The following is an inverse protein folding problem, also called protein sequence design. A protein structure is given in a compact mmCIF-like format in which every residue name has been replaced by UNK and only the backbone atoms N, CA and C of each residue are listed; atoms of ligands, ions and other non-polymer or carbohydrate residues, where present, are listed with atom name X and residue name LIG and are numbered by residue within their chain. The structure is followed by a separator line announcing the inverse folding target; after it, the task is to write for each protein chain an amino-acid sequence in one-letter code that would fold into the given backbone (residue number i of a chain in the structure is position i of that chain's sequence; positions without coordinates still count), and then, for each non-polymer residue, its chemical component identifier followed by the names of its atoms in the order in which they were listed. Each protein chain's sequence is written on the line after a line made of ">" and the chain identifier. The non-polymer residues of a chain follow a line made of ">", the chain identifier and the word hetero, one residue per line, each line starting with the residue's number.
data_IF_935392669762
#
_entry.id   IF_935392669762
#
_cell.length_a   1.000
_cell.length_b   1.000
_cell.length_c   1.000
_cell.angle_alpha   90.00
_cell.angle_beta   90.00
_cell.angle_gamma   90.00
#
_symmetry.space_group_name_H-M   'P 1'
#
loop_
_entity.id
_entity.type
_entity.pdbx_description
1 polymer ?
#
# COMPACT_ATOMS: atom_id res chain seq x y z
N UNK A 1 30.95 29.04 5.04
CA UNK A 1 29.61 29.63 5.24
C UNK A 1 28.77 28.39 5.72
N UNK A 2 28.78 28.26 6.89
CA UNK A 2 28.08 26.97 7.36
C UNK A 2 26.38 27.24 7.37
N UNK A 3 25.73 26.75 6.27
CA UNK A 3 24.50 26.87 6.48
C UNK A 3 24.26 25.69 7.40
N UNK A 4 23.52 26.42 8.41
CA UNK A 4 23.15 25.41 9.62
C UNK A 4 22.18 24.53 9.09
N UNK A 5 22.79 23.29 9.40
CA UNK A 5 21.30 22.07 9.26
C UNK A 5 19.97 22.05 10.13
N UNK A 6 19.72 23.41 10.74
CA UNK A 6 18.17 23.62 11.58
C UNK A 6 16.96 22.97 10.58
N UNK A 7 17.11 23.23 9.32
CA UNK A 7 15.38 22.65 8.60
C UNK A 7 15.30 21.31 7.99
N UNK A 8 15.84 20.26 8.80
CA UNK A 8 15.62 19.17 8.51
C UNK A 8 14.63 18.26 8.82
N UNK A 9 13.93 19.08 10.19
CA UNK A 9 12.93 18.31 10.48
C UNK A 9 11.58 19.42 10.35
N UNK A 10 10.71 19.23 9.69
CA UNK A 10 9.43 19.79 9.12
C UNK A 10 8.42 19.81 10.69
N UNK A 11 8.83 18.60 11.04
CA UNK A 11 7.50 18.34 12.21
C UNK A 11 8.05 18.18 14.16
N UNK A 12 7.95 18.62 14.34
CA UNK A 12 8.09 19.20 16.19
C UNK A 12 7.83 17.65 16.88
N UNK A 13 8.46 17.55 18.02
CA UNK A 13 7.68 16.49 18.84
C UNK A 13 6.60 17.05 19.23
N UNK A 14 5.61 15.75 20.00
CA UNK A 14 4.23 15.93 19.81
C UNK A 14 4.47 16.08 21.64
N UNK A 15 3.73 17.53 21.73
CA UNK A 15 3.29 17.42 23.15
C UNK A 15 2.09 16.43 23.66
N UNK A 16 2.23 16.28 25.10
CA UNK A 16 1.46 15.18 26.20
C UNK A 16 -0.18 15.15 25.51
N UNK A 17 -0.58 16.67 25.18
CA UNK A 17 -2.36 16.55 24.96
C UNK A 17 -2.19 16.01 23.38
N UNK A 18 -1.15 16.37 22.28
CA UNK A 18 -1.38 16.40 20.53
C UNK A 18 -1.07 14.63 20.99
N UNK A 19 -0.51 14.06 21.70
CA UNK A 19 -0.31 12.55 21.48
C UNK A 19 -1.63 11.70 22.57
N UNK A 20 -1.75 12.26 23.18
CA UNK A 20 -2.71 11.76 23.69
C UNK A 20 -4.28 11.92 22.90
N UNK A 21 -4.44 12.75 22.03
CA UNK A 21 -5.60 12.90 21.62
C UNK A 21 -6.02 11.84 19.92
N UNK A 22 -4.62 11.48 20.01
CA UNK A 22 -4.62 10.64 18.78
C UNK A 22 -4.54 9.39 19.18
N UNK A 23 -4.87 8.99 20.30
CA UNK A 23 -5.20 7.57 20.91
C UNK A 23 -6.64 7.12 20.24
N UNK A 24 -6.60 6.02 19.07
CA UNK A 24 -7.40 5.62 18.92
C UNK A 24 -8.23 4.17 19.57
N UNK A 25 -7.79 3.48 20.30
CA UNK A 25 -7.45 2.22 21.06
C UNK A 25 -6.76 2.02 22.28
N UNK A 26 -7.32 1.94 23.41
CA UNK A 26 -6.86 1.37 24.88
C UNK A 26 -7.60 0.95 25.73
N UNK A 27 -7.00 -0.53 25.88
CA UNK A 27 -7.25 -1.29 26.84
C UNK A 27 -6.01 -1.93 27.75
N UNK A 28 -6.30 -2.99 28.52
CA UNK A 28 -4.96 -3.49 29.46
C UNK A 28 -3.56 -3.88 28.74
N UNK A 29 -3.45 -4.13 27.92
CA UNK A 29 -2.20 -4.30 27.11
C UNK A 29 -1.82 -4.27 26.29
N UNK A 30 -2.57 -3.05 25.36
CA UNK A 30 -1.85 -2.05 24.02
C UNK A 30 -2.79 -0.80 24.29
N UNK A 31 -1.83 0.18 23.34
CA UNK A 31 -2.90 1.06 22.23
C UNK A 31 -2.33 0.79 20.99
N UNK A 32 -3.57 1.69 20.46
CA UNK A 32 -3.06 1.65 19.16
C UNK A 32 -3.05 3.54 18.99
N UNK A 33 -2.24 4.15 18.33
CA UNK A 33 -2.39 5.81 18.03
C UNK A 33 -2.33 6.06 16.60
N UNK A 34 -3.05 7.13 16.20
CA UNK A 34 -2.57 7.63 15.19
C UNK A 34 -1.25 7.93 14.49
N UNK A 35 -0.18 7.62 14.11
CA UNK A 35 0.81 8.31 13.83
C UNK A 35 0.92 9.65 12.53
N UNK A 36 1.30 11.08 12.77
CA UNK A 36 1.14 11.83 11.98
C UNK A 36 2.43 11.00 11.03
N UNK A 37 2.13 11.87 9.19
CA UNK A 37 3.18 11.84 8.67
C UNK A 37 4.37 12.64 9.03
N UNK A 38 5.48 12.52 8.44
CA UNK A 38 6.78 13.13 8.85
C UNK A 38 7.54 12.51 9.92
N UNK A 39 7.07 12.24 11.32
CA UNK A 39 7.82 12.14 12.42
C UNK A 39 8.33 10.61 12.34
N UNK A 40 9.81 10.51 12.64
CA UNK A 40 9.83 9.21 12.60
C UNK A 40 9.84 8.50 14.19
N UNK A 41 9.53 7.29 14.10
CA UNK A 41 9.22 6.54 15.26
C UNK A 41 10.33 6.86 16.54
N UNK A 42 11.80 5.64 16.32
CA UNK A 42 12.95 5.89 16.88
C UNK A 42 13.78 7.52 16.45
N UNK A 43 14.65 7.60 17.57
CA UNK A 43 15.42 8.60 17.39
C UNK A 43 16.77 7.90 16.31
N UNK A 44 17.02 8.60 14.88
CA UNK A 44 17.68 8.08 14.39
C UNK A 44 19.43 8.11 14.95
N UNK A 45 20.41 7.94 13.85
CA UNK A 45 21.62 8.40 14.50
C UNK A 45 21.97 9.48 14.43
N UNK A 46 21.32 10.56 13.65
CA UNK A 46 21.72 11.95 13.72
C UNK A 46 20.80 12.85 14.78
N UNK A 47 19.95 12.24 15.50
CA UNK A 47 19.51 12.55 16.91
C UNK A 47 17.78 13.27 15.78
N UNK A 48 16.87 14.36 16.73
CA UNK A 48 16.17 14.87 16.31
C UNK A 48 14.97 14.40 16.92
N UNK A 49 13.76 15.16 17.03
CA UNK A 49 12.36 14.36 16.84
C UNK A 49 11.92 12.98 16.49
N UNK A 50 10.98 12.56 17.44
CA UNK A 50 10.77 11.06 17.18
C UNK A 50 9.75 10.79 18.32
N UNK A 51 8.94 10.18 17.59
CA UNK A 51 7.42 10.04 18.39
C UNK A 51 7.73 9.18 20.04
N UNK A 52 8.73 8.23 20.03
CA UNK A 52 8.96 7.67 21.08
C UNK A 52 9.33 8.47 22.67
N UNK A 53 9.72 9.75 22.14
CA UNK A 53 10.16 10.85 23.13
C UNK A 53 8.45 11.35 23.79
N UNK A 54 7.52 10.78 23.16
CA UNK A 54 6.13 11.63 23.84
C UNK A 54 5.85 10.36 24.24
N UNK A 55 6.17 9.13 24.55
CA UNK A 55 5.05 8.19 25.13
C UNK A 55 5.12 8.04 26.65
N UNK A 56 5.83 8.58 27.21
CA UNK A 56 5.60 8.94 28.59
C UNK A 56 4.21 9.55 29.05
N UNK A 57 3.58 10.38 27.99
CA UNK A 57 2.63 10.87 28.02
C UNK A 57 1.12 9.97 28.22
N UNK A 58 1.47 8.40 27.30
CA UNK A 58 0.64 7.46 27.24
C UNK A 58 0.74 6.80 27.96
N UNK A 59 0.90 7.11 29.32
CA UNK A 59 0.98 5.95 30.50
C UNK A 59 0.04 5.27 31.27
N UNK A 60 -0.92 6.26 30.81
CA UNK A 60 -2.60 6.42 31.28
C UNK A 60 -2.50 5.67 32.69
N UNK A 61 -1.69 5.94 34.15
CA UNK A 61 -1.67 5.51 35.20
C UNK A 61 -0.52 4.23 35.07
N UNK A 62 0.03 3.78 34.32
CA UNK A 62 1.03 2.85 34.24
C UNK A 62 2.71 3.10 34.81
N UNK A 63 3.42 2.70 35.67
CA UNK A 63 4.85 3.35 36.04
C UNK A 63 5.64 3.58 35.18
N UNK A 64 5.40 2.51 33.70
CA UNK A 64 5.86 2.82 32.55
C UNK A 64 5.65 3.12 31.53
N UNK A 65 5.67 3.98 30.56
CA UNK A 65 5.39 4.13 28.94
C UNK A 65 5.35 3.03 28.23
N UNK A 66 4.11 3.25 27.35
CA UNK A 66 4.07 1.99 26.28
C UNK A 66 5.29 1.57 25.97
N UNK A 67 5.74 0.64 24.89
CA UNK A 67 6.29 0.52 24.12
C UNK A 67 6.18 -0.18 22.57
N UNK A 68 6.65 0.43 21.52
CA UNK A 68 6.43 -0.05 20.21
C UNK A 68 6.64 -1.56 19.88
N UNK A 69 5.26 -2.32 19.63
CA UNK A 69 5.05 -3.62 19.13
C UNK A 69 5.40 -3.44 17.79
N UNK A 70 5.51 -2.96 16.60
CA UNK A 70 5.82 -2.60 15.20
C UNK A 70 6.59 -1.18 15.29
N UNK A 71 6.62 -1.07 13.82
CA UNK A 71 7.11 -0.05 13.16
C UNK A 71 5.96 0.75 11.97
N UNK A 72 6.40 2.06 11.75
CA UNK A 72 5.97 2.81 10.42
C UNK A 72 7.38 3.50 10.25
N UNK A 73 6.88 4.07 9.10
CA UNK A 73 8.51 4.59 8.73
C UNK A 73 7.76 5.98 8.42
N UNK A 74 8.91 7.12 8.43
CA UNK A 74 9.04 8.55 8.69
C UNK A 74 7.20 8.82 8.27
N UNK A 75 7.45 8.69 6.92
CA UNK A 75 6.63 9.18 5.79
C UNK A 75 5.14 8.69 6.36
N UNK A 76 4.75 7.48 6.82
CA UNK A 76 3.30 6.69 6.71
C UNK A 76 3.14 6.95 7.98
N UNK A 77 2.03 7.89 7.97
CA UNK A 77 0.64 7.92 8.82
C UNK A 77 0.10 6.30 9.16
N UNK A 78 -1.05 6.78 10.15
CA UNK A 78 -1.99 5.95 10.43
C UNK A 78 -1.55 4.90 11.68
N UNK A 79 -2.61 3.94 12.07
CA UNK A 79 -2.55 2.60 12.81
C UNK A 79 -0.69 2.55 13.68
N UNK A 80 -0.58 3.20 14.58
CA UNK A 80 0.48 2.05 14.93
C UNK A 80 0.26 1.50 16.48
N UNK A 81 1.07 0.34 16.73
CA UNK A 81 0.85 -0.13 17.91
C UNK A 81 1.62 -0.28 18.94
N UNK A 82 1.28 0.26 20.29
CA UNK A 82 2.44 0.30 21.71
C UNK A 82 1.75 -0.90 22.28
N UNK A 83 2.68 -2.16 22.90
CA UNK A 83 2.36 -2.48 24.26
C UNK A 83 2.78 -1.75 25.53
N UNK A 84 1.71 -2.15 26.29
CA UNK A 84 1.04 -1.30 27.14
C UNK A 84 1.96 -2.05 28.51
N UNK A 85 2.53 -3.10 28.79
CA UNK A 85 3.89 -3.55 29.28
C UNK A 85 4.55 -4.73 28.94
N UNK A 86 5.54 -5.14 29.47
CA UNK A 86 6.37 -6.19 28.56
C UNK A 86 5.67 -7.79 27.96
N UNK A 87 5.08 -7.91 28.79
CA UNK A 87 4.08 -9.84 28.22
C UNK A 87 3.54 -8.72 27.28
N UNK A 88 2.79 -8.13 26.70
CA UNK A 88 2.29 -7.15 25.95
C UNK A 88 2.67 -7.10 24.76
N UNK A 89 3.72 -6.31 25.10
CA UNK A 89 4.75 -6.21 23.64
C UNK A 89 5.45 -7.43 23.10
N UNK A 90 5.62 -8.36 23.79
CA UNK A 90 5.75 -9.95 23.65
C UNK A 90 5.24 -10.01 22.52
N UNK A 91 4.02 -10.47 23.11
CA UNK A 91 2.69 -11.26 22.79
C UNK A 91 2.65 -10.38 20.81
N UNK A 92 2.32 -9.23 20.89
CA UNK A 92 2.31 -7.83 20.34
C UNK A 92 3.62 -8.80 19.10
N UNK A 93 4.60 -8.58 19.68
CA UNK A 93 5.88 -8.24 18.73
C UNK A 93 5.73 -10.13 18.17
N UNK A 94 5.29 -10.88 18.40
CA UNK A 94 4.93 -12.46 17.91
C UNK A 94 3.81 -12.43 17.32
N UNK A 95 2.68 -11.72 17.10
CA UNK A 95 1.29 -12.04 16.32
C UNK A 95 2.72 -11.27 15.20
N UNK A 96 2.90 -10.07 15.04
CA UNK A 96 3.88 -9.12 14.14
C UNK A 96 4.75 -10.18 13.34
N UNK A 97 5.31 -11.20 13.99
CA UNK A 97 6.31 -11.64 13.68
C UNK A 97 5.87 -12.83 12.71
N UNK A 98 4.99 -13.32 12.92
CA UNK A 98 4.16 -14.45 12.63
C UNK A 98 2.78 -14.11 11.11
N UNK A 99 2.96 -12.80 10.94
CA UNK A 99 1.88 -12.26 9.89
C UNK A 99 0.58 -12.62 10.55
N UNK A 100 0.56 -13.09 11.86
CA UNK A 100 -1.05 -13.34 12.58
C UNK A 100 -1.64 -12.09 12.30
N UNK A 101 -1.27 -10.75 12.19
CA UNK A 101 -1.67 -8.74 12.08
C UNK A 101 -2.20 -9.00 10.97
N UNK A 102 -3.38 -8.45 10.24
CA UNK A 102 -3.60 -8.21 9.27
C UNK A 102 -4.33 -6.31 9.39
N UNK A 103 -3.09 -6.00 8.11
CA UNK A 103 -3.13 -4.60 8.02
C UNK A 103 -3.56 -3.94 6.69
N UNK A 104 -3.93 -2.76 6.17
CA UNK A 104 -5.19 -2.46 5.16
C UNK A 104 -4.06 -1.33 5.23
N UNK A 105 -3.36 -0.70 4.16
CA UNK A 105 -2.77 0.48 4.04
C UNK A 105 -3.77 1.26 3.04
N UNK A 106 -4.60 2.40 2.83
CA UNK A 106 -4.25 3.26 1.60
C UNK A 106 -3.64 4.06 1.07
N UNK A 107 -3.39 4.01 -0.65
CA UNK A 107 -2.11 4.80 -1.15
C UNK A 107 -3.02 5.41 -2.19
N UNK A 108 -2.62 6.15 -2.31
CA UNK A 108 -2.88 7.08 -3.99
C UNK A 108 -1.41 6.79 -4.69
N UNK A 109 -1.71 6.02 -5.51
CA UNK A 109 -1.08 6.30 -6.72
C UNK A 109 -0.39 6.65 -8.12
N UNK A 110 0.49 6.87 -8.85
CA UNK A 110 0.00 8.07 -9.91
C UNK A 110 -0.05 6.81 -11.24
N UNK A 111 -1.23 7.00 -11.87
CA UNK A 111 -1.50 5.75 -12.71
C UNK A 111 -2.49 4.96 -11.84
N UNK A 112 -1.93 3.65 -12.37
CA UNK A 112 -2.67 2.57 -11.48
C UNK A 112 -2.85 1.31 -12.38
N UNK A 113 -3.01 0.16 -11.70
CA UNK A 113 -3.50 -1.45 -12.35
C UNK A 113 -4.86 -0.83 -12.83
N UNK A 114 -4.47 -1.95 -14.32
CA UNK A 114 -5.96 -1.98 -15.29
C UNK A 114 -6.70 -2.99 -14.54
N UNK A 115 -6.44 -4.12 -13.49
CA UNK A 115 -7.26 -4.72 -13.02
C UNK A 115 -8.15 -4.06 -11.29
N UNK A 116 -9.17 -4.65 -11.49
CA UNK A 116 -9.35 -3.49 -9.88
C UNK A 116 -8.74 -4.43 -8.54
N UNK A 117 -8.14 -5.46 -8.81
CA UNK A 117 -7.87 -6.42 -7.73
C UNK A 117 -6.47 -7.50 -8.03
N UNK A 118 -5.72 -7.60 -7.14
CA UNK A 118 -4.13 -8.74 -7.80
C UNK A 118 -3.01 -8.44 -6.28
N UNK A 119 -2.39 -9.00 -6.86
CA UNK A 119 -1.23 -9.36 -5.84
C UNK A 119 0.41 -9.00 -6.45
N UNK A 120 1.69 -8.61 -5.67
CA UNK A 120 2.59 -8.17 -6.10
C UNK A 120 3.09 -9.29 -5.60
N UNK A 121 4.21 -10.23 -5.97
CA UNK A 121 4.89 -11.44 -5.54
C UNK A 121 6.26 -10.57 -5.69
N UNK A 122 6.68 -9.67 -5.36
CA UNK A 122 8.36 -9.55 -6.05
C UNK A 122 9.61 -9.86 -4.34
N UNK A 123 10.59 -10.50 -4.34
CA UNK A 123 11.32 -10.46 -3.06
C UNK A 123 12.14 -8.79 -3.69
N UNK A 124 12.64 -8.19 -2.30
CA UNK A 124 13.20 -7.28 -1.88
C UNK A 124 14.21 -7.61 -1.10
N UNK A 125 15.42 -7.19 -1.47
CA UNK A 125 16.68 -6.67 -0.92
C UNK A 125 17.25 -5.28 -0.61
N UNK A 126 17.81 -5.17 -0.25
CA UNK A 126 18.76 -4.16 0.27
C UNK A 126 19.29 -3.29 -1.21
N UNK A 127 19.00 -2.24 -1.30
CA UNK A 127 20.18 -1.60 -2.89
C UNK A 127 21.35 -1.98 -2.55
N UNK A 128 22.01 -1.33 -1.40
CA UNK A 128 23.82 -1.74 -1.48
C UNK A 128 23.84 -1.53 0.09
N UNK A 129 25.32 -1.58 0.42
CA UNK A 129 25.70 -1.43 1.72
C UNK A 129 25.57 0.02 2.31
N UNK A 130 25.90 1.43 1.58
CA UNK A 130 25.88 2.48 2.15
C UNK A 130 24.68 3.08 1.94
N UNK A 131 23.45 3.04 1.78
CA UNK A 131 22.45 3.10 1.99
C UNK A 131 21.42 2.12 2.04
N UNK A 132 21.92 0.94 3.29
CA UNK A 132 21.34 0.43 4.35
C UNK A 132 19.92 -0.02 4.14
N UNK A 133 18.79 1.03 4.62
CA UNK A 133 17.78 1.37 4.36
C UNK A 133 17.00 1.27 3.20
N UNK A 134 17.57 1.60 2.04
CA UNK A 134 16.83 1.70 1.24
C UNK A 134 16.47 0.17 0.38
N UNK A 135 15.68 0.17 -0.09
CA UNK A 135 15.44 -1.19 -1.44
C UNK A 135 14.88 -1.27 -2.25
N UNK A 136 15.74 -2.71 -2.92
CA UNK A 136 15.01 -2.36 -4.32
C UNK A 136 14.65 -4.00 -4.41
N UNK A 137 13.60 -4.41 -5.38
CA UNK A 137 13.30 -5.52 -6.30
C UNK A 137 14.79 -5.98 -6.55
N UNK A 138 14.98 -7.47 -5.86
CA UNK A 138 16.46 -8.49 -5.82
C UNK A 138 15.55 -10.06 -6.08
N UNK A 139 16.19 -10.57 -7.00
CA UNK A 139 15.57 -11.88 -7.29
C UNK A 139 16.09 -12.74 -5.97
N UNK A 140 17.53 -12.25 -5.31
CA UNK A 140 18.29 -12.90 -4.07
C UNK A 140 17.78 -12.11 -2.75
N UNK A 141 16.67 -11.56 -3.37
CA UNK A 141 15.99 -10.61 -1.66
C UNK A 141 15.39 -11.92 -0.97
N UNK A 142 14.67 -10.90 0.08
CA UNK A 142 13.32 -11.52 1.01
C UNK A 142 12.42 -11.78 0.11
N UNK A 143 11.77 -12.60 0.34
CA UNK A 143 10.16 -12.72 -0.09
C UNK A 143 9.15 -11.91 0.26
N UNK A 144 8.03 -11.27 -0.63
CA UNK A 144 7.48 -10.50 -0.05
C UNK A 144 6.34 -10.22 -0.82
N UNK A 145 5.34 -10.21 -0.74
CA UNK A 145 3.79 -10.55 -0.73
C UNK A 145 3.07 -9.23 -0.27
N UNK A 146 2.68 -8.41 -1.50
CA UNK A 146 1.91 -7.39 -1.37
C UNK A 146 0.19 -7.42 -2.15
N UNK A 147 -1.23 -7.88 -1.50
CA UNK A 147 -1.96 -7.39 -2.09
C UNK A 147 -2.60 -6.33 -2.08
N UNK A 148 -3.35 -6.11 -3.67
CA UNK A 148 -4.22 -4.85 -3.75
C UNK A 148 -5.38 -4.86 -4.48
N UNK A 149 -6.15 -3.73 -4.17
CA UNK A 149 -7.27 -3.51 -4.61
C UNK A 149 -7.48 -1.96 -4.82
N UNK A 150 -8.48 -1.95 -5.77
CA UNK A 150 -8.54 -0.54 -6.61
C UNK A 150 -10.07 -0.55 -5.87
N UNK A 151 -9.85 0.99 -5.06
CA UNK A 151 -11.24 1.39 -4.30
C UNK A 151 -11.62 2.48 -4.91
N UNK A 152 -10.63 3.44 -6.00
CA UNK A 152 -11.42 4.14 -6.77
C UNK A 152 -10.18 5.07 -7.58
N UNK A 153 -10.76 5.66 -8.89
CA UNK A 153 -9.25 6.17 -10.05
C UNK A 153 -10.24 7.92 -10.20
N UNK A 154 -9.18 8.55 -10.57
CA UNK A 154 -9.55 9.69 -10.62
C UNK A 154 -10.07 9.85 -12.41
N UNK A 155 -11.00 10.79 -12.79
CA UNK A 155 -11.39 10.88 -14.22
C UNK A 155 -12.90 9.94 -14.15
N UNK A 156 -12.66 8.91 -13.49
CA UNK A 156 -14.09 8.12 -13.70
C UNK A 156 -15.37 8.53 -13.71
N UNK A 157 -15.40 9.94 -12.78
CA UNK A 157 -16.89 10.44 -12.89
C UNK A 157 -17.19 11.21 -14.26
N UNK A 158 -16.02 11.43 -14.89
CA UNK A 158 -16.30 12.38 -15.83
C UNK A 158 -17.38 11.49 -17.26
N UNK A 159 -17.04 10.04 -17.34
CA UNK A 159 -17.63 9.12 -18.22
C UNK A 159 -19.18 8.61 -18.04
N UNK A 160 -19.23 8.91 -16.91
CA UNK A 160 -20.52 8.82 -17.15
C UNK A 160 -21.79 9.91 -17.07
N UNK A 161 -21.50 11.02 -17.00
CA UNK A 161 -22.03 12.03 -17.24
C UNK A 161 -22.45 12.22 -18.84
N UNK A 162 -21.38 11.22 -19.57
CA UNK A 162 -21.73 11.78 -21.15
C UNK A 162 -21.93 10.39 -21.70
N UNK A 163 -22.76 9.55 -21.12
CA UNK A 163 -23.44 8.00 -21.73
C UNK A 163 -24.61 8.64 -21.96
N UNK A 164 -25.45 9.70 -21.67
CA UNK A 164 -27.04 9.88 -21.30
C UNK A 164 -27.01 10.90 -22.14
N UNK A 165 -27.03 11.13 -23.66
CA UNK A 165 -27.67 12.08 -23.90
C UNK A 165 -27.36 12.01 -26.25
N UNK A 166 -27.91 10.39 -26.29
CA UNK A 166 -28.27 10.47 -27.73
C UNK A 166 -29.35 9.72 -27.67
N UNK A 167 -30.43 9.60 -27.84
CA UNK A 167 -31.49 9.25 -28.94
C UNK A 167 -31.63 9.91 -30.20
N UNK A 168 -31.04 8.83 -31.44
CA UNK A 168 -31.73 9.03 -32.87
C UNK A 168 -33.56 9.13 -32.91
N UNK A 169 -33.91 10.12 -33.04
CA UNK A 169 -35.27 9.72 -33.69
C UNK A 169 -34.96 8.78 -34.91
N UNK A 170 -35.84 8.23 -35.96
CA UNK A 170 -35.74 7.50 -37.10
C UNK A 170 -36.68 6.87 -37.69
N UNK A 171 -37.67 6.79 -37.46
CA UNK A 171 -38.89 6.06 -38.18
C UNK A 171 -38.65 5.25 -39.52
N UNK A 172 -38.78 3.85 -39.55
CA UNK A 172 -39.08 2.53 -40.45
C UNK A 172 -39.25 1.68 -39.87
N UNK A 173 -40.18 1.29 -41.36
CA UNK A 173 -41.39 -0.43 -41.03
C UNK A 173 -40.22 -1.18 -41.56
N UNK A 174 -40.60 -2.56 -41.30
CA UNK A 174 -40.35 -3.48 -41.55
C UNK A 174 -40.71 -4.46 -43.02
N UNK A 175 -39.88 -5.20 -43.87
CA UNK A 175 -40.67 -6.44 -44.74
C UNK A 175 -40.08 -7.52 -43.97
N UNK A 176 -40.70 -8.61 -44.89
CA UNK A 176 -41.69 -9.63 -44.70
C UNK A 176 -40.59 -11.15 -44.42
N UNK A 177 -41.02 -12.09 -43.70
CA UNK A 177 -41.20 -13.67 -43.30
C UNK A 177 -40.62 -14.64 -44.76
N UNK A 178 -39.70 -15.26 -44.30
CA UNK A 178 -39.07 -16.39 -45.25
C UNK A 178 -38.94 -17.58 -44.48
N UNK A 179 -39.71 -18.53 -44.75
CA UNK A 179 -40.16 -19.84 -44.26
C UNK A 179 -38.33 -20.58 -44.46
N UNK A 180 -37.87 -21.47 -44.02
CA UNK A 180 -37.09 -22.57 -44.37
C UNK A 180 -37.11 -23.91 -43.48
N UNK A 181 -36.93 -24.90 -43.63
CA UNK A 181 -37.18 -26.22 -42.47
C UNK A 181 -35.74 -26.86 -42.44
N UNK A 182 -35.35 -27.49 -41.69
CA UNK A 182 -34.28 -28.15 -41.69
C UNK A 182 -34.40 -29.26 -40.74
N UNK A 183 -34.67 -30.43 -40.52
CA UNK A 183 -34.79 -31.35 -39.30
C UNK A 183 -33.11 -31.87 -39.18
N UNK A 184 -32.55 -32.07 -38.27
CA UNK A 184 -31.30 -33.06 -38.10
C UNK A 184 -31.37 -33.13 -36.35
N UNK A 185 -31.50 -34.59 -36.04
CA UNK A 185 -31.39 -34.90 -34.30
C UNK A 185 -30.53 -35.61 -34.77
N UNK A 186 -29.52 -35.35 -33.68
CA UNK A 186 -28.84 -36.76 -32.83
C UNK A 186 -28.10 -36.46 -31.87
N UNK A 187 -28.47 -36.91 -30.51
CA UNK A 187 -28.10 -36.49 -29.24
C UNK A 187 -26.64 -37.39 -28.83
N UNK A 188 -26.17 -37.08 -27.68
CA UNK A 188 -25.34 -37.52 -27.01
C UNK A 188 -24.65 -36.96 -25.50
N UNK A 189 -25.09 -37.72 -24.75
CA UNK A 189 -25.15 -36.97 -23.40
C UNK A 189 -23.59 -37.14 -22.83
N UNK A 190 -23.41 -36.28 -21.31
CA UNK A 190 -22.23 -35.53 -21.20
C UNK A 190 -21.35 -36.08 -19.97
N UNK A 191 -19.94 -36.21 -20.54
CA UNK A 191 -18.84 -36.85 -19.46
C UNK A 191 -18.15 -35.70 -18.71
N UNK A 192 -18.68 -35.56 -17.76
CA UNK A 192 -17.76 -34.65 -16.79
C UNK A 192 -16.47 -34.77 -16.62
N UNK A 193 -15.34 -34.42 -16.52
CA UNK A 193 -14.11 -34.04 -16.94
C UNK A 193 -13.56 -32.76 -16.23
N UNK A 194 -12.73 -32.69 -14.92
CA UNK A 194 -12.07 -31.58 -14.34
C UNK A 194 -10.94 -31.63 -15.06
N UNK A 195 -10.23 -29.88 -15.40
CA UNK A 195 -9.08 -30.19 -16.40
C UNK A 195 -7.74 -30.16 -15.22
N UNK A 196 -7.08 -30.56 -15.39
CA UNK A 196 -5.87 -30.68 -14.38
C UNK A 196 -4.85 -29.45 -14.64
N UNK A 197 -4.15 -29.19 -13.95
CA UNK A 197 -3.29 -27.66 -14.41
C UNK A 197 -1.88 -28.51 -15.10
N UNK A 198 -1.74 -27.38 -16.37
CA UNK A 198 -0.44 -27.70 -16.65
C UNK A 198 0.94 -27.70 -16.31
N UNK A 199 1.91 -28.75 -16.61
CA UNK A 199 2.87 -28.97 -16.33
C UNK A 199 3.84 -27.68 -17.48
N UNK A 200 5.01 -27.55 -16.03
CA UNK A 200 6.33 -26.43 -16.56
C UNK A 200 6.49 -27.03 -18.18
N UNK A 201 7.08 -26.16 -18.77
CA UNK A 201 8.40 -26.54 -19.88
C UNK A 201 9.51 -26.85 -19.34
N UNK A 202 10.22 -28.14 -19.66
CA UNK A 202 11.58 -28.73 -19.54
C UNK A 202 12.66 -27.51 -20.36
N UNK A 203 13.99 -27.37 -19.35
CA UNK A 203 14.83 -26.71 -20.10
C UNK A 203 15.33 -27.85 -20.90
N UNK A 204 15.70 -27.10 -22.35
CA UNK A 204 16.13 -27.66 -23.94
C UNK A 204 17.74 -27.06 -23.54
N UNK A 205 18.82 -27.38 -23.40
CA UNK A 205 19.65 -27.16 -24.01
C UNK A 205 20.03 -27.02 -25.37
N UNK A 206 21.18 -25.54 -25.06
CA UNK A 206 21.78 -25.45 -26.65
C UNK A 206 21.30 -24.80 -28.23
N UNK A 207 21.84 -23.41 -28.32
CA UNK A 207 22.42 -22.88 -29.41
C UNK A 207 22.90 -21.53 -28.85
N UNK A 208 24.47 -21.21 -29.16
CA UNK A 208 25.26 -20.26 -28.74
C UNK A 208 24.61 -19.64 -30.40
N UNK A 209 24.49 -17.81 -29.73
CA UNK A 209 24.56 -17.09 -31.54
C UNK A 209 24.03 -15.68 -31.20
N UNK A 210 25.37 -14.82 -30.79
CA UNK A 210 24.47 -13.47 -31.01
C UNK A 210 24.50 -12.49 -30.03
N UNK A 211 24.59 -11.69 -29.30
CA UNK A 211 24.96 -10.70 -28.73
C UNK A 211 23.79 -9.94 -28.69
N UNK A 212 22.53 -9.67 -27.91
CA UNK A 212 21.11 -9.37 -27.15
C UNK A 212 21.93 -8.58 -26.21
N UNK A 213 22.04 -7.16 -25.99
CA UNK A 213 21.82 -6.71 -25.05
C UNK A 213 20.30 -6.89 -23.87
N UNK A 214 20.55 -7.59 -22.63
CA UNK A 214 19.60 -8.07 -21.69
C UNK A 214 19.41 -6.84 -21.27
N UNK A 215 17.82 -6.54 -21.68
CA UNK A 215 17.35 -5.03 -21.17
C UNK A 215 17.34 -5.34 -19.41
N UNK A 216 18.08 -4.81 -18.87
CA UNK A 216 18.10 -4.73 -17.53
C UNK A 216 17.34 -4.36 -16.97
N UNK A 217 16.40 -5.17 -16.39
CA UNK A 217 14.80 -4.63 -15.90
C UNK A 217 14.96 -4.55 -14.39
N UNK A 218 16.27 -4.20 -13.72
CA UNK A 218 16.60 -3.90 -12.16
C UNK A 218 15.82 -2.52 -12.58
N UNK A 219 14.80 -2.31 -11.74
CA UNK A 219 14.51 -1.02 -11.27
C UNK A 219 15.18 -0.32 -10.36
N UNK A 220 15.95 0.58 -10.94
CA UNK A 220 16.60 1.48 -9.94
C UNK A 220 15.62 2.68 -9.32
N UNK A 221 15.93 2.42 -7.82
CA UNK A 221 15.64 4.20 -6.78
C UNK A 221 16.30 5.41 -7.90
N UNK A 222 15.17 6.47 -8.11
CA UNK A 222 15.62 7.67 -8.18
C UNK A 222 15.92 7.65 -9.78
N UNK A 223 15.83 7.03 -10.67
CA UNK A 223 15.87 6.82 -12.05
C UNK A 223 14.08 7.58 -12.41
N UNK A 224 14.63 8.94 -12.53
CA UNK A 224 13.40 9.99 -12.99
C UNK A 224 13.10 9.68 -14.66
N UNK A 225 11.99 9.04 -14.38
CA UNK A 225 11.62 8.49 -15.66
C UNK A 225 11.02 9.98 -16.42
N UNK A 226 11.78 10.46 -17.37
CA UNK A 226 10.92 12.29 -18.20
C UNK A 226 9.55 12.12 -18.41
N UNK A 227 8.88 10.88 -17.71
CA UNK A 227 7.25 10.37 -18.38
C UNK A 227 6.17 11.79 -17.81
N UNK A 228 5.70 12.07 -19.04
CA UNK A 228 4.41 13.34 -18.50
C UNK A 228 3.73 13.39 -17.31
N UNK A 229 3.88 13.59 -17.01
CA UNK A 229 2.46 13.75 -15.45
C UNK A 229 1.61 12.71 -15.65
N UNK A 230 1.54 11.88 -14.77
CA UNK A 230 0.43 11.06 -14.90
C UNK A 230 -0.79 11.50 -15.29
N UNK A 231 -1.68 10.91 -16.03
CA UNK A 231 -3.17 11.53 -16.70
C UNK A 231 -4.62 11.44 -15.33
N UNK A 232 -3.59 10.44 -14.59
CA UNK A 232 -4.98 10.23 -13.62
C UNK A 232 -4.63 9.17 -12.10
N UNK A 233 -4.85 9.50 -11.52
CA UNK A 233 -4.41 8.86 -9.78
C UNK A 233 -5.27 7.81 -10.00
N UNK A 234 -4.89 6.93 -8.79
CA UNK A 234 -5.68 5.47 -8.24
C UNK A 234 -5.55 5.34 -6.79
N UNK A 235 -6.70 5.05 -5.97
CA UNK A 235 -6.58 4.85 -4.49
C UNK A 235 -6.84 3.55 -4.40
N UNK A 236 -5.72 3.10 -3.75
CA UNK A 236 -5.89 1.73 -3.65
C UNK A 236 -5.56 1.17 -2.42
N UNK A 237 -6.54 -0.05 -1.78
CA UNK A 237 -6.63 -0.88 -0.48
C UNK A 237 -5.02 -1.79 -0.41
N UNK A 238 -4.04 -1.45 0.15
CA UNK A 238 -2.79 -2.39 -0.09
C UNK A 238 -2.95 -3.34 1.03
N UNK A 239 -2.72 -4.54 1.13
CA UNK A 239 -2.46 -5.77 2.35
C UNK A 239 -0.79 -6.06 2.46
N UNK A 240 -0.30 -6.16 2.79
CA UNK A 240 1.12 -6.60 3.15
C UNK A 240 0.92 -7.66 3.83
N UNK A 241 0.87 -8.81 2.90
CA UNK A 241 1.03 -10.19 3.56
C UNK A 241 2.47 -10.37 4.62
N UNK A 242 3.45 -10.01 3.75
CA UNK A 242 5.12 -9.58 4.68
C UNK A 242 5.52 -8.61 5.00
N UNK A 243 6.21 -8.14 5.71
CA UNK A 243 6.40 -6.78 6.72
C UNK A 243 7.95 -6.74 5.90
N UNK A 244 7.79 -6.00 4.83
CA UNK A 244 9.65 -5.56 4.70
C UNK A 244 9.63 -4.29 4.72
N UNK A 245 10.63 -3.92 4.85
CA UNK A 245 11.24 -2.58 4.59
C UNK A 245 10.96 -1.58 3.53
N UNK A 246 10.05 -0.63 3.56
CA UNK A 246 9.31 -0.01 2.35
C UNK A 246 8.62 -0.78 1.40
N UNK A 247 8.09 -2.06 1.76
CA UNK A 247 7.84 -2.96 0.33
C UNK A 247 6.73 -2.48 -0.18
N UNK A 248 5.50 -1.78 0.39
CA UNK A 248 4.27 -1.55 -0.04
C UNK A 248 4.94 -0.12 -1.19
N UNK A 249 6.12 0.65 -0.94
CA UNK A 249 6.45 1.79 -1.74
C UNK A 249 7.09 0.96 -3.02
N UNK A 250 8.59 -0.08 -2.68
CA UNK A 250 8.72 -0.03 -3.85
C UNK A 250 8.45 -0.95 -4.80
N UNK A 251 7.17 -2.09 -3.92
CA UNK A 251 6.24 -2.59 -4.71
C UNK A 251 5.42 -1.74 -6.33
N UNK A 252 5.02 -1.14 -5.34
CA UNK A 252 3.98 0.03 -6.13
C UNK A 252 5.34 0.54 -7.47
N UNK A 253 5.95 1.22 -6.82
CA UNK A 253 6.66 1.87 -7.98
C UNK A 253 7.31 0.55 -9.07
N UNK A 254 8.02 -0.41 -8.57
CA UNK A 254 8.07 -1.76 -9.31
C UNK A 254 7.18 -2.03 -10.53
N UNK A 255 5.80 -1.81 -10.20
CA UNK A 255 5.14 -1.97 -11.00
C UNK A 255 4.40 -0.92 -12.20
N UNK A 256 5.32 0.01 -11.78
CA UNK A 256 5.02 1.48 -12.56
C UNK A 256 4.01 2.20 -12.35
N UNK A 257 3.51 2.06 -10.60
CA UNK A 257 2.19 2.99 -10.38
C UNK A 257 3.35 3.55 -8.83
N UNK A 258 3.84 4.41 -9.22
CA UNK A 258 4.52 4.94 -7.85
C UNK A 258 3.39 5.62 -6.68
N UNK A 259 3.54 5.38 -5.47
CA UNK A 259 3.09 6.48 -4.38
C UNK A 259 3.03 7.75 -4.79
N UNK A 260 2.34 8.61 -4.56
CA UNK A 260 2.55 10.08 -4.50
C UNK A 260 3.41 10.52 -3.37
N UNK A 261 4.11 11.49 -3.57
CA UNK A 261 4.57 12.24 -2.84
C UNK A 261 5.87 10.97 -2.53
N UNK A 262 6.10 10.12 -3.13
CA UNK A 262 7.44 9.07 -2.40
C UNK A 262 8.41 9.66 -3.22
N UNK A 263 9.32 9.94 -2.38
CA UNK A 263 10.60 10.82 -3.01
C UNK A 263 11.98 9.79 -2.78
N UNK A 264 11.73 8.78 -2.71
CA UNK A 264 13.08 7.63 -2.60
C UNK A 264 12.56 6.72 -3.91
N UNK A 265 11.18 6.53 -4.06
CA UNK A 265 11.00 5.53 -5.30
C UNK A 265 10.16 5.93 -6.30
N UNK A 266 9.51 7.26 -6.11
CA UNK A 266 8.98 7.89 -7.38
C UNK A 266 9.28 9.38 -7.72
N UNK A 267 8.64 9.90 -7.57
CA UNK A 267 8.56 11.59 -8.48
C UNK A 267 8.96 12.57 -7.10
N UNK A 268 7.81 11.76 -6.01
CA UNK A 268 7.85 13.07 -5.23
C UNK A 268 8.69 13.99 -4.94
N UNK A 269 8.60 15.12 -4.09
CA UNK A 269 10.08 15.97 -3.60
C UNK A 269 10.85 15.49 -2.33
N UNK A 270 12.00 15.93 -2.01
CA UNK A 270 12.24 15.30 -0.95
C UNK A 270 11.89 15.89 0.41
N UNK A 271 11.35 17.15 0.06
CA UNK A 271 10.74 18.30 0.87
C UNK A 271 9.77 18.51 0.65
N UNK A 272 8.69 18.94 1.82
CA UNK A 272 7.73 19.80 0.82
C UNK A 272 6.58 18.93 0.58
N UNK A 273 5.59 19.70 -0.36
CA UNK A 273 4.23 18.90 -0.94
C UNK A 273 4.75 18.60 -2.59
N UNK A 274 3.77 17.61 -2.77
CA UNK A 274 2.92 16.53 -1.73
C UNK A 274 3.91 15.40 -1.22
N UNK A 275 3.25 15.65 0.21
CA UNK A 275 3.72 14.16 1.01
C UNK A 275 3.47 13.22 0.57
N UNK A 276 4.12 11.58 1.43
CA UNK A 276 4.14 10.72 1.11
C UNK A 276 2.33 10.32 1.44
N UNK A 277 1.10 9.74 0.61
CA UNK A 277 -0.18 9.58 0.20
C UNK A 277 0.26 7.95 0.56
N UNK A 278 0.46 7.51 1.26
CA UNK A 278 0.33 5.88 1.88
C UNK A 278 0.18 6.39 3.76
N UNK A 279 -1.08 5.63 4.20
CA UNK A 279 -1.48 5.29 5.32
C UNK A 279 -1.95 3.95 5.88
N UNK A 280 -1.77 4.12 7.09
CA UNK A 280 -2.39 2.56 7.87
C UNK A 280 -3.34 2.90 8.44
N UNK A 281 -4.52 2.55 7.90
CA UNK A 281 -5.80 2.66 7.36
C UNK A 281 -6.68 2.24 8.72
N UNK A 282 -6.20 0.90 8.88
CA UNK A 282 -6.60 -0.63 9.54
C UNK A 282 -5.84 -1.47 10.18
N UNK A 283 -6.10 -1.85 11.33
CA UNK A 283 -5.11 -2.91 12.00
C UNK A 283 -6.41 -4.13 12.69
N UNK A 284 -5.97 -5.02 12.43
CA UNK A 284 -6.94 -6.16 13.28
C UNK A 284 -6.05 -7.34 13.66
N UNK A 285 -6.09 -7.31 15.05
CA UNK A 285 -5.33 -7.65 15.65
C UNK A 285 -6.01 -8.97 17.13
N UNK A 286 -5.97 -10.27 16.70
CA UNK A 286 -5.96 -11.48 17.27
C UNK A 286 -5.46 -11.71 18.69
N UNK A 287 -5.74 -11.02 19.72
CA UNK A 287 -5.32 -11.23 20.73
C UNK A 287 -5.47 -12.51 21.24
N UNK A 288 -6.70 -13.22 21.02
CA UNK A 288 -7.35 -14.09 21.87
C UNK A 288 -8.08 -14.93 20.88
N UNK A 289 -8.16 -16.11 20.68
CA UNK A 289 -8.39 -17.39 20.30
C UNK A 289 -10.48 -17.11 20.38
N UNK A 290 -10.88 -17.00 21.64
CA UNK A 290 -12.09 -17.29 22.02
C UNK A 290 -12.79 -15.90 22.31
N UNK A 291 -12.11 -14.64 21.72
CA UNK A 291 -12.71 -13.67 21.44
C UNK A 291 -12.57 -12.71 20.18
N UNK A 292 -13.46 -12.08 19.62
CA UNK A 292 -13.19 -11.35 18.41
C UNK A 292 -11.82 -10.72 18.12
N UNK A 293 -11.45 -10.57 17.48
CA UNK A 293 -10.16 -9.62 17.15
C UNK A 293 -10.48 -8.06 17.00
N UNK A 294 -9.61 -7.21 17.84
CA UNK A 294 -9.23 -5.80 17.74
C UNK A 294 -9.01 -5.04 16.74
N UNK A 295 -10.39 -4.29 16.05
CA UNK A 295 -10.31 -3.84 14.87
C UNK A 295 -10.19 -2.32 14.93
N UNK A 296 -9.47 -1.66 14.44
CA UNK A 296 -8.84 -0.26 14.80
C UNK A 296 -8.76 0.15 13.07
N UNK A 297 -9.31 1.46 13.22
CA UNK A 297 -8.91 2.43 11.88
C UNK A 297 -8.53 3.77 12.22
N UNK A 298 -8.08 4.09 11.23
CA UNK A 298 -7.47 5.54 11.31
C UNK A 298 -7.91 6.48 10.63
N UNK A 299 -8.32 7.69 10.52
CA UNK A 299 -9.20 8.57 9.82
C UNK A 299 -7.42 9.17 8.93
N UNK A 300 -8.26 9.10 7.30
CA UNK A 300 -7.00 9.75 6.41
C UNK A 300 -6.34 11.13 6.98
N UNK A 301 -5.30 11.43 6.99
CA UNK A 301 -4.75 12.58 7.62
C UNK A 301 -4.88 13.75 6.12
N UNK A 302 -5.67 15.28 6.22
CA UNK A 302 -5.63 16.17 5.81
C UNK A 302 -5.16 16.44 4.35
N UNK A 303 -3.87 16.02 4.25
CA UNK A 303 -3.04 16.10 2.80
C UNK A 303 -3.34 15.15 2.03
N UNK A 304 -4.19 13.87 2.63
CA UNK A 304 -4.62 13.12 1.77
C UNK A 304 -6.32 13.12 0.69
N UNK A 305 -6.34 14.21 1.68
CA UNK A 305 -7.99 13.82 1.72
C UNK A 305 -8.34 14.91 -0.02
N UNK A 306 -7.92 15.41 -0.93
CA UNK A 306 -7.74 16.38 -1.79
C UNK A 306 -7.97 14.94 -3.26
N UNK A 307 -6.95 14.32 -2.70
CA UNK A 307 -6.57 13.00 -3.73
C UNK A 307 -7.42 11.90 -3.70
N UNK A 308 -7.93 11.70 -2.20
CA UNK A 308 -8.69 10.76 -2.43
C UNK A 308 -10.31 11.29 -2.93
N UNK A 309 -10.71 12.38 -2.46
CA UNK A 309 -12.06 12.82 -2.83
C UNK A 309 -11.98 12.78 -4.93
N UNK A 310 -10.58 12.73 -5.44
CA UNK A 310 -10.57 13.19 -6.45
C UNK A 310 -10.89 11.52 -7.34
N UNK A 311 -10.13 10.89 -6.35
CA UNK A 311 -10.71 9.06 -7.24
C UNK A 311 -12.49 8.84 -6.34
N UNK A 312 -13.10 9.44 -5.46
CA UNK A 312 -14.00 8.89 -5.46
C UNK A 312 -14.58 8.98 -3.77
N UNK A 313 -13.07 9.19 -2.79
CA UNK A 313 -13.63 9.15 -1.50
C UNK A 313 -14.50 9.96 -0.90
N UNK A 314 -15.82 9.78 -0.29
CA UNK A 314 -16.50 10.77 0.47
C UNK A 314 -16.26 10.38 1.89
N UNK A 315 -16.05 11.72 2.67
CA UNK A 315 -16.08 11.95 3.83
C UNK A 315 -17.55 11.03 4.81
N UNK A 316 -17.39 10.54 5.64
CA UNK A 316 -18.33 9.57 6.34
C UNK A 316 -18.53 10.05 8.01
#
# INVERSE_FOLDING_TARGET
>A
MNESHADQFDVPELTPDEIQARVLHRDGLMLVIDKPPGLPVHRGPKGGPNLEASFDALRFGLPRPPVLAHRLDRDTSGCLVLGRHRKATATLGLLFKHSKISKTYWAIVEGGPLDDEGSIDLPIGRLNAERGWWQKIDPAGLPSLTRWKVMGRSGALADTASASTNEPAGSGSPPPCGEGSGVGVHGGTPSSGLPHPNPLPQAGEGARGAGAESDDLSWRPGAKTGARAPTHLTWLALEPITGRTHQLRVHCAAMGWPIVGDNIYGNGPRFGEPRLHLHAREIVIPLSRNKPPVVVTAPPPAHMHPRLQACGWTDE
#
